data_IF_819766722451
#
_entry.id   IF_819766722451
#
_cell.length_a   1.000
_cell.length_b   1.000
_cell.length_c   1.000
_cell.angle_alpha   90.00
_cell.angle_beta   90.00
_cell.angle_gamma   90.00
#
_symmetry.space_group_name_H-M   'P 1'
#
loop_
_entity.id
_entity.type
_entity.pdbx_description
1 polymer ?
#
# COMPACT_ATOMS: atom_id res chain seq x y z
N UNK A 1 5.75 -14.62 -4.37
CA UNK A 1 4.24 -15.05 -4.96
C UNK A 1 3.58 -15.74 -3.75
N UNK A 2 2.28 -14.93 -3.11
CA UNK A 2 1.53 -15.25 -2.17
C UNK A 2 0.74 -16.55 -2.58
N UNK A 3 1.15 -17.81 -1.48
CA UNK A 3 0.59 -18.70 -1.75
C UNK A 3 -0.19 -19.00 -0.87
N UNK A 4 -1.04 -20.00 -0.78
CA UNK A 4 -2.37 -20.20 -0.30
C UNK A 4 -2.00 -21.47 0.51
N UNK A 5 -2.13 -21.58 1.80
CA UNK A 5 -1.66 -23.05 2.40
C UNK A 5 -2.57 -23.94 1.82
N UNK A 6 -1.90 -24.93 1.11
CA UNK A 6 -2.52 -26.72 0.35
C UNK A 6 -3.82 -27.29 1.67
N UNK A 7 -3.62 -27.18 2.21
CA UNK A 7 -4.27 -27.49 3.66
C UNK A 7 -5.76 -26.74 3.73
N UNK A 8 -5.79 -25.58 3.57
CA UNK A 8 -6.68 -24.70 3.46
C UNK A 8 -8.16 -25.14 3.13
N UNK A 9 -9.21 -26.39 3.35
CA UNK A 9 -10.75 -26.69 2.71
C UNK A 9 -11.25 -27.80 3.70
N UNK A 10 -12.15 -27.37 3.67
CA UNK A 10 -13.06 -28.42 4.40
C UNK A 10 -14.40 -27.24 4.95
N UNK A 11 -15.97 -28.15 5.56
CA UNK A 11 -16.83 -27.55 6.33
C UNK A 11 -17.09 -26.42 7.52
N UNK A 12 -15.46 -27.00 8.40
CA UNK A 12 -15.22 -26.86 9.66
C UNK A 12 -14.73 -25.03 9.56
N UNK A 13 -13.47 -24.66 8.32
CA UNK A 13 -13.21 -23.93 8.12
C UNK A 13 -13.33 -22.83 7.45
N UNK A 14 -14.55 -23.46 6.81
CA UNK A 14 -15.96 -22.52 6.18
C UNK A 14 -16.90 -22.14 7.02
N UNK A 15 -17.27 -22.80 7.87
CA UNK A 15 -18.14 -21.92 9.14
C UNK A 15 -16.73 -21.12 9.98
N UNK A 16 -15.80 -21.53 10.42
CA UNK A 16 -15.00 -20.82 11.02
C UNK A 16 -14.90 -19.38 10.54
N UNK A 17 -14.63 -18.83 9.07
CA UNK A 17 -14.55 -18.15 8.08
C UNK A 17 -15.84 -17.31 8.17
N UNK A 18 -17.16 -17.75 8.39
CA UNK A 18 -17.98 -17.62 8.26
C UNK A 18 -18.79 -16.72 9.13
N UNK A 19 -18.41 -17.22 10.54
CA UNK A 19 -18.63 -16.72 11.60
C UNK A 19 -17.30 -15.11 11.88
N UNK A 20 -16.09 -15.09 11.47
CA UNK A 20 -15.08 -14.65 11.58
C UNK A 20 -15.76 -13.53 10.94
N UNK A 21 -16.28 -13.77 9.57
CA UNK A 21 -16.61 -12.37 8.87
C UNK A 21 -18.02 -11.34 9.00
N UNK A 22 -18.36 -11.69 10.05
CA UNK A 22 -19.83 -11.26 10.51
C UNK A 22 -21.01 -11.81 10.00
N UNK A 23 -21.06 -13.30 10.00
CA UNK A 23 -22.45 -14.15 9.51
C UNK A 23 -22.49 -14.62 8.41
N UNK A 24 -23.98 -15.25 7.82
CA UNK A 24 -24.02 -15.88 6.59
C UNK A 24 -24.34 -14.50 5.53
N UNK A 25 -25.24 -13.56 5.94
CA UNK A 25 -25.57 -13.01 5.30
C UNK A 25 -24.77 -11.98 4.21
N UNK A 26 -23.23 -11.51 4.96
CA UNK A 26 -22.31 -11.05 4.39
C UNK A 26 -21.52 -12.01 3.96
N UNK A 27 -21.00 -13.50 3.87
CA UNK A 27 -20.27 -13.98 3.50
C UNK A 27 -21.17 -14.41 2.03
N UNK A 28 -22.53 -14.57 1.96
CA UNK A 28 -23.03 -14.83 0.83
C UNK A 28 -23.14 -13.49 0.30
N UNK A 29 -23.01 -12.26 0.36
CA UNK A 29 -22.81 -10.90 -0.75
C UNK A 29 -21.23 -11.48 -1.14
N UNK A 30 -20.21 -11.35 -0.56
CA UNK A 30 -19.03 -11.65 -0.44
C UNK A 30 -18.64 -12.38 -1.74
N UNK A 31 -19.09 -14.03 -1.64
CA UNK A 31 -19.31 -14.70 -2.65
C UNK A 31 -20.46 -14.66 -3.87
N UNK A 32 -21.21 -13.77 -3.66
CA UNK A 32 -22.04 -13.92 -4.77
C UNK A 32 -23.10 -14.65 -4.81
N UNK A 33 -23.29 -15.47 -3.87
CA UNK A 33 -24.22 -17.02 -3.58
C UNK A 33 -25.58 -16.83 -3.03
N UNK A 34 -26.44 -17.19 -3.23
CA UNK A 34 -27.72 -17.66 -2.42
C UNK A 34 -27.52 -17.88 -0.78
N UNK A 35 -28.12 -17.73 0.28
CA UNK A 35 -28.19 -18.29 1.27
C UNK A 35 -27.92 -19.78 1.42
N UNK A 36 -29.60 -20.45 0.54
CA UNK A 36 -29.68 -21.77 0.60
C UNK A 36 -28.18 -22.55 -0.26
N UNK A 37 -27.74 -22.11 -0.96
CA UNK A 37 -26.31 -22.43 -1.27
C UNK A 37 -25.33 -22.55 -0.09
N UNK A 38 -25.12 -21.79 0.52
CA UNK A 38 -24.24 -21.68 1.66
C UNK A 38 -24.78 -23.01 3.03
N UNK A 39 -26.01 -22.61 3.06
CA UNK A 39 -26.96 -23.71 3.94
C UNK A 39 -26.41 -25.05 3.02
N UNK A 40 -27.07 -25.36 2.07
CA UNK A 40 -26.57 -26.30 1.51
C UNK A 40 -24.81 -26.97 1.46
N UNK A 41 -24.13 -26.26 1.14
CA UNK A 41 -22.27 -26.75 1.59
C UNK A 41 -22.32 -27.17 2.79
N UNK A 42 -22.88 -26.13 4.09
CA UNK A 42 -22.49 -26.15 5.71
C UNK A 42 -23.77 -28.12 5.93
N UNK A 43 -24.58 -28.49 5.05
CA UNK A 43 -25.32 -29.56 5.51
C UNK A 43 -24.67 -30.61 4.92
N UNK A 44 -24.11 -30.74 3.50
CA UNK A 44 -23.35 -31.71 2.55
C UNK A 44 -22.28 -31.90 3.59
N UNK A 45 -21.68 -31.40 3.89
CA UNK A 45 -19.75 -31.31 4.07
C UNK A 45 -19.32 -31.31 2.78
N UNK A 46 -19.62 -30.65 1.61
CA UNK A 46 -19.16 -30.51 0.17
C UNK A 46 -19.11 -29.13 -0.03
N UNK A 47 -18.10 -28.58 0.31
CA UNK A 47 -17.56 -26.96 0.16
C UNK A 47 -16.50 -26.97 -1.75
N UNK A 48 -16.91 -25.82 -1.91
CA UNK A 48 -15.91 -25.97 -3.20
C UNK A 48 -14.62 -25.28 -2.34
N UNK A 49 -13.28 -25.49 -2.83
CA UNK A 49 -12.61 -25.19 -2.76
C UNK A 49 -12.11 -23.58 -2.76
N UNK A 50 -12.69 -23.37 -3.56
CA UNK A 50 -12.59 -22.06 -4.24
C UNK A 50 -13.19 -21.10 -3.35
N UNK A 51 -14.35 -21.70 -2.67
CA UNK A 51 -14.84 -20.24 -2.12
C UNK A 51 -14.58 -20.26 -0.81
N UNK A 52 -14.26 -21.58 -0.13
CA UNK A 52 -12.97 -21.16 1.30
C UNK A 52 -11.63 -20.46 1.17
N UNK A 53 -11.16 -20.87 0.11
CA UNK A 53 -9.91 -20.19 -0.08
C UNK A 53 -10.11 -18.41 -0.44
N UNK A 54 -11.23 -17.65 -1.32
CA UNK A 54 -11.46 -17.17 -1.08
C UNK A 54 -12.38 -15.90 -0.38
N UNK A 55 -12.36 -16.77 0.84
CA UNK A 55 -13.25 -16.33 2.33
C UNK A 55 -11.65 -16.24 3.40
N UNK A 56 -10.80 -17.15 3.01
CA UNK A 56 -9.59 -17.28 3.45
C UNK A 56 -8.72 -15.86 3.58
N UNK A 57 -8.39 -15.77 2.18
CA UNK A 57 -8.11 -14.53 1.66
C UNK A 57 -8.85 -12.96 2.19
N UNK A 58 -9.86 -13.17 2.35
CA UNK A 58 -10.28 -11.94 2.79
C UNK A 58 -10.54 -11.93 4.71
N UNK A 59 -10.29 -12.98 4.94
CA UNK A 59 -10.15 -13.37 7.08
C UNK A 59 -8.88 -12.46 7.00
N UNK A 60 -8.84 -11.95 8.44
CA UNK A 60 -7.92 -11.83 9.21
C UNK A 60 -6.43 -12.36 9.21
N UNK A 61 -6.65 -13.88 9.28
CA UNK A 61 -5.93 -15.29 8.97
C UNK A 61 -5.18 -14.69 7.36
N UNK A 62 -5.48 -14.43 5.95
CA UNK A 62 -5.25 -14.99 5.10
C UNK A 62 -4.33 -13.15 5.18
N UNK A 63 -5.36 -12.12 5.27
CA UNK A 63 -4.61 -10.67 5.82
C UNK A 63 -3.26 -10.76 6.60
N UNK A 64 -3.18 -11.57 7.99
CA UNK A 64 -2.30 -11.59 8.40
C UNK A 64 -1.04 -12.59 7.55
N UNK A 65 -0.92 -13.49 7.24
CA UNK A 65 -0.04 -14.66 6.41
C UNK A 65 0.60 -13.64 5.42
N UNK A 66 -0.46 -12.61 4.52
CA UNK A 66 0.14 -11.67 3.58
C UNK A 66 1.81 -10.89 3.96
N UNK A 67 0.72 -10.19 5.42
CA UNK A 67 2.02 -9.30 5.82
C UNK A 67 2.97 -9.67 6.35
N UNK A 68 3.14 -11.01 7.29
CA UNK A 68 4.51 -11.73 7.82
C UNK A 68 5.02 -11.89 6.18
N UNK A 69 4.15 -12.39 5.77
CA UNK A 69 5.14 -13.03 4.38
C UNK A 69 6.23 -11.88 3.47
N UNK A 70 5.66 -10.38 3.53
CA UNK A 70 6.06 -9.10 2.87
C UNK A 70 7.05 -8.78 3.85
N UNK A 71 6.85 -8.89 5.37
CA UNK A 71 7.63 -8.05 5.98
C UNK A 71 9.56 -8.84 6.27
N UNK A 72 8.92 -10.87 6.02
CA UNK A 72 9.89 -11.24 5.56
C UNK A 72 10.94 -11.55 4.69
N UNK A 73 10.09 -11.37 3.63
CA UNK A 73 10.57 -10.97 2.00
C UNK A 73 11.55 -10.05 2.12
N UNK A 74 11.14 -8.60 2.28
CA UNK A 74 11.97 -7.32 2.92
C UNK A 74 12.54 -7.62 3.78
N UNK A 75 12.77 -8.53 4.76
CA UNK A 75 14.09 -8.58 5.55
C UNK A 75 14.88 -9.29 5.19
N UNK A 76 14.59 -10.55 4.12
CA UNK A 76 15.74 -11.55 3.88
C UNK A 76 16.27 -10.25 2.48
N UNK A 77 15.79 -9.97 1.92
CA UNK A 77 16.07 -8.98 1.06
C UNK A 77 17.35 -8.38 1.47
N UNK A 78 16.78 -7.17 2.17
CA UNK A 78 17.78 -6.43 2.83
C UNK A 78 18.84 -7.03 3.32
N UNK A 79 18.72 -8.59 4.07
CA UNK A 79 20.18 -8.97 5.12
C UNK A 79 21.02 -9.24 3.80
N UNK A 80 20.38 -9.89 2.45
CA UNK A 80 21.17 -10.27 1.80
C UNK A 80 21.70 -9.14 0.58
N UNK A 81 21.32 -8.14 0.71
CA UNK A 81 21.76 -6.55 -0.02
C UNK A 81 23.25 -6.47 1.08
N UNK A 82 23.18 -6.13 2.21
CA UNK A 82 24.40 -6.08 3.17
C UNK A 82 25.59 -6.86 2.77
N UNK A 83 25.00 -8.38 3.15
CA UNK A 83 25.91 -8.75 2.92
C UNK A 83 26.55 -9.00 1.51
N UNK A 84 25.78 -8.42 0.80
CA UNK A 84 26.79 -8.52 -0.68
C UNK A 84 27.48 -7.48 -0.89
N UNK A 85 27.17 -6.39 -0.31
CA UNK A 85 28.01 -4.57 0.18
C UNK A 85 29.32 -5.00 1.09
N UNK A 86 29.19 -6.13 1.95
CA UNK A 86 30.06 -6.63 2.81
C UNK A 86 31.15 -7.46 1.98
N UNK A 87 30.58 -8.15 1.64
CA UNK A 87 31.95 -8.61 0.23
C UNK A 87 32.35 -8.23 -0.73
N UNK A 88 31.46 -7.33 -1.04
CA UNK A 88 32.36 -6.07 -2.29
C UNK A 88 33.31 -5.48 -1.40
N UNK A 89 32.93 -4.52 -0.47
CA UNK A 89 33.39 -3.41 -0.06
C UNK A 89 34.73 -4.47 0.50
N UNK A 90 35.07 -5.79 0.96
CA UNK A 90 35.78 -6.66 1.61
C UNK A 90 36.94 -6.76 0.30
N UNK A 91 36.36 -7.32 -1.03
CA UNK A 91 37.01 -7.59 -2.36
C UNK A 91 37.65 -6.37 -2.70
N UNK A 92 37.31 -5.39 -3.11
CA UNK A 92 37.69 -3.85 -3.36
C UNK A 92 38.62 -3.76 -2.36
N UNK A 93 38.83 -3.83 -1.48
CA UNK A 93 40.21 -3.19 -0.22
C UNK A 93 40.84 -4.21 -0.40
N UNK A 94 40.99 -5.63 -0.74
CA UNK A 94 42.13 -6.58 -1.05
C UNK A 94 42.42 -5.80 -2.67
N UNK A 95 41.75 -6.13 -3.47
CA UNK A 95 41.96 -5.19 -4.59
C UNK A 95 43.00 -4.44 -5.08
N UNK A 96 42.84 -3.06 -4.00
CA UNK A 96 43.18 -1.92 -3.93
C UNK A 96 44.38 -2.30 -2.69
N UNK A 97 44.59 -3.28 -1.84
CA UNK A 97 46.09 -3.64 -1.31
C UNK A 97 46.44 -4.19 -2.21
N UNK A 98 46.71 -4.67 -3.52
CA UNK A 98 47.37 -5.74 -4.20
C UNK A 98 47.87 -4.62 -5.27
N UNK A 99 47.13 -3.84 -5.47
CA UNK A 99 47.37 -2.71 -6.12
C UNK A 99 48.33 -2.03 -5.62
N UNK A 100 48.17 -1.54 -4.65
CA UNK A 100 49.62 -0.83 -4.09
C UNK A 100 50.60 -1.73 -3.64
N UNK A 101 51.01 -2.87 -3.56
CA UNK A 101 51.99 -3.48 -3.72
C UNK A 101 52.74 -3.99 -5.44
N UNK A 102 51.51 -3.95 -6.41
CA UNK A 102 52.21 -3.84 -7.66
C UNK A 102 52.45 -2.34 -8.20
N UNK A 103 52.01 -1.40 -7.72
CA UNK A 103 52.58 -0.32 -8.29
C UNK A 103 54.07 -0.34 -8.57
N UNK A 104 54.85 0.10 -9.63
CA UNK A 104 55.88 -0.22 -10.65
C UNK A 104 56.38 -1.56 -11.18
N UNK A 105 55.30 -2.18 -11.24
CA UNK A 105 55.73 -3.36 -12.27
C UNK A 105 54.89 -3.41 -13.85
N UNK A 106 55.83 -3.81 -14.91
CA UNK A 106 56.16 -3.49 -16.05
C UNK A 106 54.61 -3.54 -17.21
N UNK A 107 53.67 -4.82 -16.33
CA UNK A 107 52.38 -5.02 -17.07
C UNK A 107 51.18 -4.54 -15.93
N UNK A 108 51.00 -3.16 -15.92
CA UNK A 108 50.38 -2.46 -14.83
C UNK A 108 48.66 -2.72 -15.62
N UNK A 109 47.74 -3.44 -14.93
CA UNK A 109 46.66 -3.58 -15.26
C UNK A 109 45.65 -2.33 -15.24
N UNK A 110 45.02 -1.48 -16.16
CA UNK A 110 44.09 -0.91 -16.76
C UNK A 110 42.60 -1.73 -15.78
N UNK A 111 42.16 -1.03 -14.58
CA UNK A 111 40.88 -1.41 -14.15
C UNK A 111 40.02 -0.04 -14.33
N UNK A 112 39.27 -0.21 -14.63
CA UNK A 112 37.90 0.70 -14.21
C UNK A 112 37.70 0.98 -12.97
N UNK A 113 37.58 2.48 -12.42
CA UNK A 113 37.01 2.73 -11.34
C UNK A 113 35.86 1.69 -10.60
N UNK A 114 35.39 1.29 -9.76
CA UNK A 114 34.93 0.50 -8.75
C UNK A 114 33.74 1.09 -8.68
N UNK A 115 32.48 1.28 -9.21
CA UNK A 115 31.65 2.16 -9.02
C UNK A 115 31.09 1.30 -7.69
N UNK A 116 30.78 2.52 -6.40
CA UNK A 116 30.25 2.52 -4.93
C UNK A 116 29.33 1.47 -5.35
N UNK A 117 29.42 0.63 -4.44
CA UNK A 117 28.07 -0.27 -4.21
C UNK A 117 26.90 0.26 -3.12
N UNK A 118 26.79 1.75 -2.76
CA UNK A 118 26.14 2.73 -2.13
C UNK A 118 25.76 3.12 -2.74
N UNK A 119 26.00 3.39 -4.33
CA UNK A 119 24.73 4.22 -4.97
C UNK A 119 23.83 2.98 -5.19
N UNK A 120 22.69 3.13 -4.94
CA UNK A 120 21.31 2.50 -4.95
C UNK A 120 20.89 3.13 -6.90
N UNK A 121 20.77 2.26 -7.45
CA UNK A 121 20.50 2.51 -8.85
C UNK A 121 19.18 3.89 -8.71
N UNK A 122 19.28 4.87 -9.09
CA UNK A 122 18.38 5.81 -9.17
C UNK A 122 16.63 5.54 -9.14
N UNK A 123 16.08 5.34 -8.22
CA UNK A 123 14.83 4.39 -8.75
C UNK A 123 14.20 4.29 -10.29
N UNK A 124 14.93 3.39 -10.63
CA UNK A 124 13.46 3.72 -11.87
C UNK A 124 12.52 2.49 -12.14
N UNK A 125 11.91 2.28 -10.99
CA UNK A 125 10.49 1.74 -10.64
C UNK A 125 10.21 2.66 -9.68
N UNK A 126 9.64 3.81 -10.32
CA UNK A 126 8.67 4.93 -9.54
C UNK A 126 8.69 6.00 -10.47
N UNK A 127 9.76 6.46 -11.30
CA UNK A 127 9.40 7.50 -12.45
C UNK A 127 8.00 7.43 -13.17
N UNK A 128 6.67 6.94 -12.63
CA UNK A 128 5.19 6.89 -13.10
C UNK A 128 4.96 8.53 -12.40
N UNK A 129 5.65 9.62 -13.39
CA UNK A 129 5.11 11.09 -13.48
C UNK A 129 4.70 11.68 -11.80
N UNK A 130 5.79 12.03 -11.34
CA UNK A 130 5.83 12.79 -9.92
C UNK A 130 5.13 14.02 -10.65
N UNK A 131 5.19 14.36 -11.63
CA UNK A 131 4.53 15.22 -12.26
C UNK A 131 3.00 15.57 -12.43
N UNK A 132 2.46 14.25 -12.71
CA UNK A 132 0.93 14.24 -12.96
C UNK A 132 0.21 14.39 -11.21
N UNK A 133 0.68 13.66 -10.23
CA UNK A 133 0.42 13.82 -9.03
C UNK A 133 0.55 14.96 -8.39
N UNK A 134 1.42 15.80 -9.01
CA UNK A 134 1.78 17.10 -8.50
C UNK A 134 0.86 18.12 -9.35
N UNK A 135 0.37 18.22 -10.37
CA UNK A 135 -0.63 18.69 -11.08
C UNK A 135 -2.13 18.27 -10.84
N UNK A 136 -2.56 17.05 -10.05
CA UNK A 136 -3.74 16.61 -9.16
C UNK A 136 -4.10 17.52 -8.04
N UNK A 137 -2.85 17.38 -7.10
CA UNK A 137 -3.04 18.42 -5.71
C UNK A 137 -3.01 19.84 -6.39
N UNK A 138 -2.49 20.35 -6.88
CA UNK A 138 -2.36 21.82 -7.83
C UNK A 138 -3.65 22.32 -8.09
N UNK A 139 -4.58 20.98 -8.60
CA UNK A 139 -6.06 21.70 -9.07
C UNK A 139 -7.24 21.28 -8.30
N UNK A 140 -6.67 20.32 -7.56
CA UNK A 140 -7.28 20.14 -5.94
C UNK A 140 -7.61 21.55 -5.21
N UNK A 141 -6.28 21.66 -5.18
CA UNK A 141 -5.64 22.88 -4.14
C UNK A 141 -7.05 24.27 -4.57
N UNK A 142 -6.57 24.91 -5.84
CA UNK A 142 -7.67 25.98 -6.84
C UNK A 142 -9.06 25.57 -6.38
N UNK A 143 -10.08 24.56 -6.83
CA UNK A 143 -10.36 23.76 -6.29
C UNK A 143 -11.34 24.72 -4.82
N UNK A 144 -10.61 24.00 -4.06
CA UNK A 144 -11.17 23.86 -2.47
C UNK A 144 -11.04 25.88 -2.42
N UNK A 145 -10.04 26.35 -2.73
CA UNK A 145 -9.96 27.86 -2.51
C UNK A 145 -10.72 28.56 -3.33
N UNK A 146 -11.22 27.93 -4.38
CA UNK A 146 -12.29 28.83 -4.84
C UNK A 146 -14.13 28.22 -4.33
N UNK A 147 -14.14 27.42 -3.38
CA UNK A 147 -15.40 26.76 -2.99
C UNK A 147 -15.17 28.02 -1.39
N UNK A 148 -13.94 27.98 -0.78
CA UNK A 148 -13.77 28.89 0.65
C UNK A 148 -14.06 30.22 0.17
N UNK A 149 -14.02 30.91 -1.37
CA UNK A 149 -14.37 32.08 -1.35
C UNK A 149 -15.52 32.61 -1.90
N UNK A 150 -16.50 31.29 -2.70
CA UNK A 150 -18.16 31.35 -3.06
C UNK A 150 -18.68 31.09 -1.32
N UNK A 151 -17.79 30.31 -0.44
CA UNK A 151 -19.01 30.38 0.86
C UNK A 151 -18.23 31.35 1.61
N UNK A 152 -17.21 32.51 1.52
CA UNK A 152 -17.32 33.72 2.43
C UNK A 152 -18.22 34.83 1.96
N UNK A 153 -18.36 34.52 0.73
CA UNK A 153 -19.44 35.23 -0.45
C UNK A 153 -20.99 35.09 0.25
N UNK A 154 -21.02 33.81 0.41
CA UNK A 154 -22.36 33.75 0.84
C UNK A 154 -23.15 34.07 2.36
N UNK A 155 -21.77 34.46 2.95
CA UNK A 155 -21.54 34.35 4.64
C UNK A 155 -21.58 35.64 4.68
N UNK A 156 -21.11 36.88 3.42
CA UNK A 156 -21.09 38.29 3.34
C UNK A 156 -22.83 38.75 2.93
N UNK A 157 -23.34 38.35 2.45
CA UNK A 157 -24.80 38.19 1.77
C UNK A 157 -25.42 37.56 3.18
N UNK A 158 -25.46 36.88 4.07
CA UNK A 158 -26.17 36.87 4.86
C UNK A 158 -26.18 37.87 6.01
N UNK A 159 -25.11 37.88 6.31
CA UNK A 159 -24.90 39.09 7.31
C UNK A 159 -25.58 40.65 6.69
N UNK A 160 -25.46 41.07 5.68
CA UNK A 160 -25.87 41.94 5.19
C UNK A 160 -27.31 42.26 5.00
N UNK A 161 -28.24 40.75 4.99
CA UNK A 161 -29.39 40.72 4.55
C UNK A 161 -29.77 40.66 6.15
N UNK A 162 -28.80 40.48 7.25
CA UNK A 162 -29.39 40.42 9.03
C UNK A 162 -29.32 42.04 9.08
N UNK A 163 -28.39 42.65 8.61
CA UNK A 163 -28.49 44.11 9.27
C UNK A 163 -29.37 44.92 8.95
N UNK A 164 -29.80 44.26 7.41
CA UNK A 164 -30.79 45.20 6.57
C UNK A 164 -32.30 45.32 7.30
N UNK A 165 -32.30 43.85 8.18
CA UNK A 165 -33.83 43.36 8.35
C UNK A 165 -34.16 43.82 9.84
N UNK A 166 -32.67 44.16 10.60
CA UNK A 166 -32.43 44.54 12.03
C UNK A 166 -32.86 46.52 11.81
N UNK A 167 -32.21 46.94 10.78
CA UNK A 167 -32.67 48.66 10.57
C UNK A 167 -34.23 48.65 10.00
N UNK A 168 -34.38 47.94 9.30
CA UNK A 168 -36.23 48.23 8.88
C UNK A 168 -36.92 47.48 10.28
N UNK A 169 -36.73 46.51 11.12
CA UNK A 169 -37.30 47.24 12.48
C UNK A 169 -37.08 47.76 13.40
N UNK A 170 -35.84 48.85 13.32
CA UNK A 170 -35.69 50.05 14.29
C UNK A 170 -36.35 51.17 13.46
N UNK A 171 -36.47 51.03 12.16
CA UNK A 171 -37.99 52.09 12.00
C UNK A 171 -39.29 52.23 11.91
N UNK A 172 -40.00 51.23 12.39
CA UNK A 172 -40.71 50.84 12.43
C UNK A 172 -41.56 50.51 13.93
N UNK A 173 -40.59 50.80 15.13
CA UNK A 173 -40.51 50.64 16.54
C UNK A 173 -40.43 52.26 17.11
N UNK A 174 -40.25 53.15 16.54
CA UNK A 174 -40.15 54.56 16.82
C UNK A 174 -41.64 55.32 16.67
#
# INVERSE_FOLDING_TARGET
MFQAPKNIYGPNLLRMFVDELGGPKKVCKYLEIGERTLRRWLATENVPRASVLALYWESKYGRSQIFTDQVNEIRLLYRRVCILQEQYSRSASIINGLRKLHTDTANEAIFEEMVACYELPRDTYGAADTSDEHQRIEKVRAHVAKLDAEKAALQGMAKASTEALNLQQQAHGG
#
